data_IF_601118583366
#
_entry.id   IF_601118583366
#
_cell.length_a   1.000
_cell.length_b   1.000
_cell.length_c   1.000
_cell.angle_alpha   90.00
_cell.angle_beta   90.00
_cell.angle_gamma   90.00
#
_symmetry.space_group_name_H-M   'P 1'
#
loop_
_entity.id
_entity.type
_entity.pdbx_description
1 polymer ?
#
# COMPACT_ATOMS: atom_id res chain seq x y z
N UNK A 1 26.78 -0.37 11.11
CA UNK A 1 25.98 0.67 10.35
C UNK A 1 24.67 0.29 9.77
N UNK A 2 23.56 0.77 10.23
CA UNK A 2 22.18 0.61 10.04
C UNK A 2 22.00 1.09 8.14
N UNK A 3 21.84 -0.28 7.79
CA UNK A 3 21.09 0.08 5.95
C UNK A 3 20.32 0.83 6.04
N UNK A 4 20.41 2.02 5.17
CA UNK A 4 19.36 2.54 4.75
C UNK A 4 18.49 2.17 3.82
N UNK A 5 18.11 1.03 4.35
CA UNK A 5 16.79 0.37 3.77
C UNK A 5 15.01 0.61 3.79
N UNK A 6 14.19 0.52 2.58
CA UNK A 6 13.07 0.74 2.64
C UNK A 6 12.32 -0.59 3.64
N UNK A 7 11.37 -0.39 4.58
CA UNK A 7 10.49 -1.59 5.29
C UNK A 7 8.97 -1.37 4.37
N UNK A 8 8.72 -2.49 4.53
CA UNK A 8 7.55 -2.78 3.90
C UNK A 8 6.77 -3.41 4.79
N UNK A 9 5.33 -3.13 5.38
CA UNK A 9 4.59 -3.79 6.39
C UNK A 9 3.83 -3.79 6.11
N UNK A 10 2.98 -5.05 6.03
CA UNK A 10 1.66 -5.55 4.77
C UNK A 10 0.64 -6.09 5.91
N UNK A 11 -0.70 -4.98 6.04
CA UNK A 11 -1.65 -5.48 6.67
C UNK A 11 -2.72 -6.19 6.18
N UNK A 12 -3.86 -7.26 6.12
CA UNK A 12 -5.06 -7.69 5.44
C UNK A 12 -4.49 -9.13 5.20
N UNK A 13 -5.45 -8.41 3.40
CA UNK A 13 -5.16 -10.44 3.07
C UNK A 13 -4.65 -10.99 2.21
N UNK A 14 -4.31 -11.86 2.12
CA UNK A 14 -3.53 -12.63 0.64
C UNK A 14 -2.54 -11.59 -0.73
N UNK A 15 -3.86 -11.08 -0.56
CA UNK A 15 -3.68 -9.86 -1.94
C UNK A 15 -2.52 -8.62 -1.52
N UNK A 16 -3.21 -8.15 -0.25
CA UNK A 16 -2.17 -7.22 -0.14
C UNK A 16 -0.47 -7.58 0.23
N UNK A 17 -0.58 -8.63 0.78
CA UNK A 17 1.12 -9.66 0.60
C UNK A 17 1.39 -9.94 -0.58
N UNK A 18 0.32 -10.21 -1.35
CA UNK A 18 1.28 -10.62 -2.98
C UNK A 18 1.90 -9.00 -3.55
N UNK A 19 1.00 -7.91 -3.55
CA UNK A 19 1.00 -6.70 -3.71
C UNK A 19 2.25 -6.40 -3.08
N UNK A 20 2.62 -6.60 -1.44
CA UNK A 20 3.71 -6.27 -1.13
C UNK A 20 4.88 -6.46 -1.45
N UNK A 21 4.84 -7.52 -2.39
CA UNK A 21 6.32 -8.31 -2.96
C UNK A 21 6.70 -7.64 -4.11
N UNK A 22 5.50 -7.07 -5.29
CA UNK A 22 5.52 -6.10 -6.03
C UNK A 22 6.12 -4.66 -5.52
N UNK A 23 5.35 -4.08 -4.89
CA UNK A 23 5.89 -3.21 -3.99
C UNK A 23 7.82 -3.07 -4.06
N UNK A 24 7.90 -4.48 -2.73
CA UNK A 24 9.02 -4.33 -2.82
C UNK A 24 10.42 -4.46 -3.60
N UNK A 25 9.58 -5.10 -5.08
CA UNK A 25 10.42 -4.74 -6.31
C UNK A 25 10.99 -3.38 -6.87
N UNK A 26 9.46 -3.08 -6.65
CA UNK A 26 9.35 -1.41 -7.49
C UNK A 26 10.36 -0.62 -6.23
N UNK A 27 10.45 -0.53 -5.00
CA UNK A 27 10.85 0.30 -4.38
C UNK A 27 12.61 -0.13 -5.03
N UNK A 28 12.84 -1.61 -4.99
CA UNK A 28 14.40 -1.60 -5.12
C UNK A 28 14.56 -1.13 -6.37
N UNK A 29 14.00 -1.08 -7.63
CA UNK A 29 14.44 -0.91 -8.65
C UNK A 29 14.27 0.88 -9.15
N UNK A 30 13.65 1.27 -8.11
CA UNK A 30 13.83 2.54 -8.00
C UNK A 30 14.65 3.39 -6.83
N UNK A 31 15.79 2.71 -6.43
CA UNK A 31 16.85 2.78 -5.31
C UNK A 31 15.71 3.37 -4.12
N UNK A 32 14.56 3.16 -3.51
CA UNK A 32 13.92 4.00 -2.73
C UNK A 32 14.88 3.74 -1.14
N UNK A 33 15.47 4.74 -0.50
CA UNK A 33 15.83 4.42 0.71
C UNK A 33 15.21 5.59 1.85
N UNK A 34 15.44 5.18 2.88
CA UNK A 34 14.68 5.42 4.09
C UNK A 34 13.32 5.86 4.01
N UNK A 35 12.53 4.49 3.68
CA UNK A 35 11.23 4.90 3.47
C UNK A 35 10.38 3.66 4.52
N UNK A 36 9.62 3.88 5.14
CA UNK A 36 8.23 3.21 5.55
C UNK A 36 7.12 2.99 5.12
N UNK A 37 6.85 2.02 3.86
CA UNK A 37 5.57 1.60 3.44
C UNK A 37 4.64 0.55 3.69
N UNK A 38 3.66 1.45 4.48
CA UNK A 38 2.66 0.39 5.30
C UNK A 38 1.53 0.20 4.15
N UNK A 39 0.88 -1.32 4.28
CA UNK A 39 0.16 -1.76 3.05
C UNK A 39 -1.31 -1.48 3.84
N UNK A 40 -1.82 -1.12 3.97
CA UNK A 40 -3.37 -1.28 4.84
C UNK A 40 -4.18 -1.77 4.07
N UNK A 41 -5.45 -2.14 5.39
CA UNK A 41 -6.67 -3.16 5.18
C UNK A 41 -7.76 -1.95 6.00
N UNK A 42 -8.82 -2.44 4.73
CA UNK A 42 -10.17 -1.98 5.36
C UNK A 42 -11.10 -2.33 6.06
N UNK A 43 -10.62 -4.00 5.96
CA UNK A 43 -12.12 -4.93 6.29
C UNK A 43 -12.32 -4.79 7.68
N UNK A 44 -11.80 -4.72 8.16
CA UNK A 44 -11.84 -4.30 9.84
C UNK A 44 -11.58 -3.53 10.22
N UNK A 45 -12.17 -2.40 11.50
CA UNK A 45 -11.69 -1.70 12.09
C UNK A 45 -10.86 -1.83 13.16
N UNK A 46 -10.49 -2.80 13.49
CA UNK A 46 -9.16 -3.25 14.74
C UNK A 46 -8.25 -3.29 13.48
N UNK A 47 -8.25 -3.78 12.15
CA UNK A 47 -6.98 -3.26 11.20
C UNK A 47 -6.09 -1.84 10.85
N UNK A 48 -7.45 -1.29 10.83
CA UNK A 48 -7.30 0.11 10.67
C UNK A 48 -6.56 0.69 11.83
N UNK A 49 -6.91 0.21 13.14
CA UNK A 49 -6.43 0.59 14.34
C UNK A 49 -4.84 -0.02 14.32
N UNK A 50 -4.55 -0.89 13.86
CA UNK A 50 -3.21 -1.63 14.32
C UNK A 50 -2.61 -0.77 12.70
N UNK A 51 -3.15 -0.50 11.94
CA UNK A 51 -2.18 0.48 10.82
C UNK A 51 -2.10 1.68 11.62
N UNK A 52 -2.61 2.71 12.26
CA UNK A 52 -2.43 3.92 12.58
C UNK A 52 -1.10 3.62 13.93
N UNK A 53 -1.63 2.34 14.96
CA UNK A 53 -0.44 2.28 15.57
C UNK A 53 0.94 1.94 14.76
N UNK A 54 0.64 1.00 14.07
CA UNK A 54 2.28 1.00 13.39
C UNK A 54 2.98 2.38 12.70
N UNK A 55 2.00 3.17 11.97
CA UNK A 55 2.67 4.27 11.65
C UNK A 55 3.28 5.12 12.56
N UNK A 56 2.55 5.07 13.83
CA UNK A 56 3.13 6.35 14.99
C UNK A 56 4.12 5.22 15.91
N UNK A 57 4.50 3.73 15.54
CA UNK A 57 5.77 2.89 16.25
C UNK A 57 6.85 3.35 15.22
N UNK A 58 6.37 3.13 13.83
CA UNK A 58 7.72 3.41 12.87
C UNK A 58 8.41 4.20 13.11
N UNK A 59 7.61 5.51 13.04
CA UNK A 59 7.93 7.29 13.11
C UNK A 59 9.00 7.24 14.00
N UNK A 60 8.51 6.76 15.56
CA UNK A 60 8.86 6.31 16.62
C UNK A 60 10.38 6.16 16.45
N UNK A 61 10.46 4.30 16.43
CA UNK A 61 11.42 3.69 15.91
C UNK A 61 13.04 4.46 15.10
N UNK A 62 12.36 4.95 13.83
CA UNK A 62 13.06 5.28 12.81
C UNK A 62 12.27 6.90 12.56
N UNK A 63 12.72 8.00 12.99
CA UNK A 63 12.18 9.23 12.95
C UNK A 63 12.81 10.31 11.56
N UNK A 64 14.19 10.03 11.12
CA UNK A 64 14.00 9.88 9.46
C UNK A 64 13.57 9.66 8.19
N UNK A 65 13.46 8.47 8.80
CA UNK A 65 12.07 7.41 7.44
C UNK A 65 11.15 8.33 7.46
N UNK A 66 10.84 8.23 5.90
CA UNK A 66 9.01 8.89 5.62
C UNK A 66 8.63 7.82 5.42
N UNK A 67 6.71 7.33 5.59
CA UNK A 67 5.50 6.80 5.86
C UNK A 67 5.38 7.41 4.85
N UNK A 68 4.76 6.36 3.70
CA UNK A 68 4.07 5.83 2.89
C UNK A 68 2.96 4.99 3.77
N UNK A 69 1.90 5.77 3.37
CA UNK A 69 0.44 4.99 3.58
C UNK A 69 -0.23 4.10 2.03
N UNK A 70 -0.62 3.27 2.30
CA UNK A 70 -1.36 2.43 0.69
C UNK A 70 -2.35 1.41 1.07
N UNK A 71 -3.39 1.30 0.14
CA UNK A 71 -3.53 -0.23 0.23
C UNK A 71 -5.48 0.31 0.36
N UNK A 72 -6.05 -0.68 0.80
CA UNK A 72 -7.54 -0.89 1.07
C UNK A 72 -8.20 0.65 1.68
N UNK A 73 -7.28 0.81 2.63
CA UNK A 73 -7.89 2.08 3.65
C UNK A 73 -7.34 2.93 3.12
N UNK A 74 -5.88 3.43 3.04
CA UNK A 74 -5.78 4.96 2.11
C UNK A 74 -6.55 5.18 0.88
N UNK A 75 -7.01 4.04 0.09
CA UNK A 75 -7.68 4.16 -0.79
C UNK A 75 -9.25 4.69 -0.57
N UNK A 76 -9.71 4.34 0.27
CA UNK A 76 -11.05 4.48 0.57
C UNK A 76 -11.25 5.78 1.34
N UNK A 77 -10.00 6.37 2.61
CA UNK A 77 -10.12 7.68 3.21
C UNK A 77 -8.86 8.09 2.84
N UNK A 78 -8.14 8.43 2.10
CA UNK A 78 -6.70 9.07 1.80
C UNK A 78 -6.70 10.32 2.40
N UNK A 79 -7.93 11.17 2.99
CA UNK A 79 -7.51 12.54 3.83
C UNK A 79 -7.89 11.64 5.08
N UNK A 80 -8.19 10.69 5.92
CA UNK A 80 -7.74 10.15 6.98
C UNK A 80 -6.22 10.33 7.34
N UNK A 81 -5.51 9.62 6.30
CA UNK A 81 -3.86 9.26 6.61
C UNK A 81 -2.92 10.29 6.99
N UNK A 82 -3.29 11.38 5.38
CA UNK A 82 -2.63 12.43 5.14
C UNK A 82 -2.65 13.24 6.39
N UNK A 83 -3.85 13.18 7.12
CA UNK A 83 -4.16 14.05 8.24
C UNK A 83 -3.45 13.20 9.34
N UNK A 84 -2.46 12.38 9.28
CA UNK A 84 -1.87 11.83 10.30
C UNK A 84 -0.50 12.58 10.67
N UNK A 85 -0.09 13.32 11.28
CA UNK A 85 1.45 14.27 11.54
C UNK A 85 2.76 13.05 10.73
N UNK A 86 2.52 12.01 11.36
CA UNK A 86 3.69 10.73 11.12
C UNK A 86 3.50 10.46 9.41
N UNK A 87 2.58 10.63 8.67
CA UNK A 87 2.29 10.01 7.14
C UNK A 87 3.15 11.39 6.67
N UNK A 88 4.02 10.84 5.45
CA UNK A 88 4.44 11.97 4.53
C UNK A 88 3.80 11.89 3.11
N UNK A 89 3.39 10.45 2.61
CA UNK A 89 2.86 10.16 1.24
C UNK A 89 1.70 9.05 1.63
N UNK A 90 0.53 9.49 0.82
CA UNK A 90 -0.24 8.55 0.95
C UNK A 90 -0.98 7.94 -0.69
N UNK A 91 -0.84 6.61 -1.10
CA UNK A 91 -0.82 6.06 -2.53
C UNK A 91 -2.12 5.20 -2.69
N UNK A 92 -2.93 5.60 -3.72
CA UNK A 92 -3.71 4.63 -3.85
C UNK A 92 -3.64 3.41 -4.13
N UNK A 93 -4.49 2.06 -4.44
CA UNK A 93 -4.19 0.70 -4.53
C UNK A 93 -3.58 0.68 -5.98
N UNK A 94 -4.02 1.13 -7.27
CA UNK A 94 -3.49 0.74 -8.81
C UNK A 94 -2.41 1.65 -8.66
N UNK A 95 -1.93 3.31 -8.08
CA UNK A 95 -0.99 3.76 -8.18
C UNK A 95 -0.09 2.89 -7.57
N UNK A 96 0.06 2.32 -6.56
CA UNK A 96 0.53 1.83 -5.83
C UNK A 96 1.52 0.65 -6.91
N UNK A 97 1.25 -0.11 -7.54
CA UNK A 97 1.85 -0.93 -8.78
C UNK A 97 2.24 -0.11 -9.86
N UNK A 98 2.15 0.87 -9.96
CA UNK A 98 2.69 1.70 -10.92
C UNK A 98 4.34 2.11 -10.81
N UNK A 99 5.23 2.23 -12.15
CA UNK A 99 6.15 1.95 -11.28
C UNK A 99 7.21 3.72 -11.14
N UNK A 100 5.80 4.64 -11.89
CA UNK A 100 6.20 5.86 -11.98
C UNK A 100 5.98 6.57 -10.54
N UNK A 101 5.03 5.95 -10.47
CA UNK A 101 4.76 6.26 -8.36
C UNK A 101 5.46 6.63 -7.58
N UNK A 102 6.49 5.49 -7.54
CA UNK A 102 7.94 5.44 -7.23
C UNK A 102 8.70 6.13 -6.91
N UNK A 103 9.25 6.43 -8.48
CA UNK A 103 9.97 7.76 -8.77
C UNK A 103 10.10 8.97 -8.58
N UNK A 104 8.37 9.10 -8.25
CA UNK A 104 7.88 10.49 -8.18
C UNK A 104 7.50 11.11 -7.01
N UNK A 105 8.02 10.35 -5.34
CA UNK A 105 7.85 10.61 -4.38
C UNK A 105 8.96 11.64 -3.71
N UNK A 106 8.53 12.60 -4.55
CA UNK A 106 9.50 14.45 -4.30
C UNK A 106 8.86 15.37 -3.24
N UNK A 107 7.63 15.67 -3.50
CA UNK A 107 7.04 16.57 -2.20
C UNK A 107 5.78 16.07 -1.17
N UNK A 108 6.31 16.23 -0.15
CA UNK A 108 6.21 15.63 1.28
C UNK A 108 4.32 16.67 1.54
N UNK A 109 3.54 15.05 2.07
CA UNK A 109 2.44 15.76 2.21
C UNK A 109 1.53 15.47 1.05
N UNK A 110 1.93 14.66 -0.30
CA UNK A 110 0.73 14.38 -1.00
C UNK A 110 0.02 12.98 -1.19
N UNK A 111 -1.07 13.18 -1.79
CA UNK A 111 -1.99 12.48 -1.94
C UNK A 111 -2.00 11.70 -3.80
N UNK A 112 -1.66 10.80 -3.68
CA UNK A 112 -1.84 10.40 -5.11
C UNK A 112 -2.52 8.57 -5.18
N UNK A 113 -4.03 9.31 -5.10
CA UNK A 113 -5.53 8.41 -5.08
C UNK A 113 -5.99 8.68 -6.05
N UNK A 114 -5.83 7.72 -7.31
CA UNK A 114 -7.40 8.28 -7.92
C UNK A 114 -8.52 7.23 -7.86
N UNK A 115 -9.50 7.68 -8.71
CA UNK A 115 -11.07 7.01 -8.52
C UNK A 115 -10.70 5.77 -9.01
N UNK A 116 -10.76 4.98 -8.04
CA UNK A 116 -10.55 3.24 -8.59
C UNK A 116 -11.77 2.43 -9.41
N UNK A 117 -12.60 3.38 -9.56
CA UNK A 117 -13.47 2.75 -10.97
C UNK A 117 -13.45 3.25 -11.86
N UNK A 118 -12.60 4.44 -12.36
CA UNK A 118 -12.15 4.73 -13.85
C UNK A 118 -11.20 3.96 -14.54
N UNK A 119 -11.04 3.01 -13.43
CA UNK A 119 -9.34 2.65 -14.54
C UNK A 119 -9.58 1.62 -14.70
N UNK A 120 -9.76 0.60 -16.19
CA UNK A 120 -9.73 -0.51 -16.18
C UNK A 120 -8.76 -1.12 -16.12
N UNK A 121 -7.41 -1.03 -16.15
CA UNK A 121 -6.02 -1.44 -16.80
C UNK A 121 -5.71 -2.82 -15.75
N UNK A 122 -5.94 -3.82 -15.58
CA UNK A 122 -4.95 -4.69 -15.46
C UNK A 122 -3.59 -4.73 -15.07
N UNK A 123 -2.75 -4.66 -14.04
CA UNK A 123 -1.42 -4.69 -14.09
C UNK A 123 -0.64 -5.55 -14.27
N UNK A 124 0.42 -5.90 -15.41
CA UNK A 124 1.05 -6.98 -15.64
C UNK A 124 2.19 -7.10 -14.38
N UNK A 125 2.01 -6.83 -13.20
CA UNK A 125 3.01 -7.31 -11.83
C UNK A 125 2.93 -8.59 -12.12
N UNK A 126 4.13 -9.45 -11.98
CA UNK A 126 4.24 -10.49 -12.32
C UNK A 126 5.62 -10.58 -10.98
N UNK A 127 5.45 -10.81 -9.67
CA UNK A 127 5.98 -11.27 -8.67
C UNK A 127 7.21 -12.80 -8.91
N UNK A 128 8.02 -12.79 -9.01
CA UNK A 128 9.43 -13.10 -9.28
C UNK A 128 9.41 -14.55 -8.03
N UNK A 129 9.56 -13.99 -7.13
CA UNK A 129 9.80 -14.35 -5.85
C UNK A 129 8.57 -13.73 -4.16
N UNK A 130 8.75 -14.94 -3.37
CA UNK A 130 8.06 -14.86 -1.68
C UNK A 130 9.44 -14.69 -1.07
N UNK A 131 10.05 -13.58 -0.56
CA UNK A 131 11.27 -13.38 0.28
C UNK A 131 10.58 -14.20 1.57
N UNK A 132 11.23 -15.34 2.22
CA UNK A 132 11.02 -15.81 3.50
C UNK A 132 9.38 -16.09 4.05
N UNK A 133 8.84 -16.78 2.36
CA UNK A 133 7.73 -17.92 2.74
C UNK A 133 7.93 -18.85 1.89
N UNK A 134 6.88 -19.73 2.79
CA UNK A 134 6.81 -21.16 1.95
C UNK A 134 6.01 -21.18 1.24
N UNK A 135 5.17 -19.96 0.67
CA UNK A 135 3.76 -20.18 -0.16
C UNK A 135 4.09 -19.40 -1.27
N UNK A 136 3.96 -19.42 -2.23
CA UNK A 136 3.43 -18.52 -3.15
C UNK A 136 2.31 -18.08 -3.61
N UNK A 137 1.46 -17.04 -4.25
CA UNK A 137 -0.07 -16.41 -4.23
C UNK A 137 -0.03 -16.17 -5.47
N UNK A 138 -0.69 -16.59 -5.90
CA UNK A 138 -1.38 -16.01 -7.46
C UNK A 138 -2.51 -15.06 -7.40
N UNK A 139 -2.40 -14.46 -8.15
CA UNK A 139 -3.81 -13.12 -8.29
C UNK A 139 -4.34 -13.19 -9.25
N UNK A 140 -5.80 -13.96 -9.08
CA UNK A 140 -6.36 -14.37 -9.88
C UNK A 140 -7.63 -13.34 -10.22
N UNK A 141 -7.95 -11.80 -9.35
CA UNK A 141 -9.07 -11.08 -9.10
C UNK A 141 -8.55 -10.32 -7.98
N UNK A 142 -8.87 -9.30 -8.42
CA UNK A 142 -8.63 -7.84 -7.58
C UNK A 142 -9.92 -7.22 -7.06
N UNK A 143 -10.88 -6.83 -7.86
CA UNK A 143 -12.05 -6.00 -7.35
C UNK A 143 -13.38 -7.10 -7.32
N UNK A 144 -14.29 -6.36 -7.75
CA UNK A 144 -15.52 -7.12 -7.38
C UNK A 144 -16.86 -6.10 -8.31
N UNK A 145 -17.38 -7.20 -8.77
CA UNK A 145 -18.22 -6.22 -9.70
C UNK A 145 -19.67 -6.53 -8.85
N UNK A 146 -19.69 -6.91 -8.15
CA UNK A 146 -21.04 -7.33 -6.94
C UNK A 146 -21.15 -5.82 -6.04
N UNK A 147 -22.15 -5.14 -5.79
CA UNK A 147 -22.47 -3.97 -4.97
C UNK A 147 -23.23 -4.42 -3.47
N UNK A 148 -23.00 -5.01 -2.77
CA UNK A 148 -23.35 -5.99 -1.54
C UNK A 148 -22.88 -4.84 -0.50
N UNK A 149 -24.13 -4.51 -0.10
CA UNK A 149 -24.87 -3.80 0.88
C UNK A 149 -23.66 -3.55 1.83
N UNK A 150 -22.72 -4.27 2.64
CA UNK A 150 -22.16 -4.68 3.51
C UNK A 150 -20.38 -4.69 2.90
N UNK A 151 -20.24 -5.04 2.12
CA UNK A 151 -19.16 -5.37 1.38
C UNK A 151 -18.22 -3.69 1.06
N UNK A 152 -17.44 -3.52 1.62
CA UNK A 152 -16.02 -2.18 1.47
C UNK A 152 -15.10 -2.84 -0.09
N UNK A 153 -14.87 -3.77 -0.56
CA UNK A 153 -13.95 -4.66 -1.44
C UNK A 153 -14.15 -3.57 -2.68
N UNK A 154 -15.23 -3.96 -3.91
CA UNK A 154 -15.22 -2.26 -4.76
C UNK A 154 -15.00 -0.98 -4.40
N UNK A 155 -15.00 -0.59 -3.09
CA UNK A 155 -14.32 0.79 -3.47
C UNK A 155 -13.01 0.94 -2.81
N UNK A 156 -12.11 -0.39 -2.28
CA UNK A 156 -10.78 -0.10 -2.07
C UNK A 156 -10.26 -1.01 -3.75
N UNK A 157 -10.54 -1.56 -4.10
CA UNK A 157 -10.39 -2.28 -5.43
C UNK A 157 -10.62 -2.30 -6.66
N UNK A 158 -12.17 -1.93 -6.43
CA UNK A 158 -12.55 -1.08 -7.82
C UNK A 158 -13.33 -2.41 -8.43
N UNK A 159 -13.80 -2.49 -9.80
CA UNK A 159 -14.31 -3.79 -10.89
C UNK A 159 -13.37 -4.60 -11.09
N UNK A 160 -13.77 -5.67 -11.34
CA UNK A 160 -12.96 -7.13 -11.57
C UNK A 160 -12.55 -6.82 -12.83
#
# INVERSE_FOLDING_TARGET
MKKNNTDIINFGCRLNIYEGEIINSLAKKNNLKNYTIINSCSVTEEAEKKVQYEIRKSKRKFPKKRIVVTGCAAQINPEKYINIKEVDFVIGNKEKLEKDTWSNLTKKNSVQVKNIFLDNKMHNNIVEKFEGKSRAFIEIQQGCDHRCTFCIIPFGRGNN
#
